data_IF_590049381092
#
_entry.id   IF_590049381092
#
_cell.length_a   1.000
_cell.length_b   1.000
_cell.length_c   1.000
_cell.angle_alpha   90.00
_cell.angle_beta   90.00
_cell.angle_gamma   90.00
#
_symmetry.space_group_name_H-M   'P 1'
#
loop_
_entity.id
_entity.type
_entity.pdbx_description
1 polymer ?
#
# COMPACT_ATOMS: atom_id res chain seq x y z
N UNK A 1 7.61 -26.48 -57.08
CA UNK A 1 8.28 -25.91 -55.89
C UNK A 1 6.78 -25.04 -55.86
N UNK A 2 6.40 -24.71 -54.40
CA UNK A 2 6.12 -23.85 -53.40
C UNK A 2 5.39 -24.65 -51.96
N UNK A 3 6.69 -24.28 -51.31
CA UNK A 3 6.62 -24.33 -49.74
C UNK A 3 5.47 -23.14 -49.22
N UNK A 4 4.23 -23.65 -48.45
CA UNK A 4 3.85 -22.37 -47.96
C UNK A 4 4.11 -23.02 -45.89
N UNK A 5 4.14 -22.10 -45.52
CA UNK A 5 4.66 -22.30 -44.06
C UNK A 5 3.68 -22.33 -42.79
N UNK A 6 3.69 -23.27 -41.79
CA UNK A 6 2.92 -23.58 -41.12
C UNK A 6 3.41 -22.36 -40.34
N UNK A 7 2.26 -21.40 -39.47
CA UNK A 7 2.62 -20.24 -38.26
C UNK A 7 1.96 -20.50 -37.52
N UNK A 8 2.37 -21.96 -36.19
CA UNK A 8 1.86 -21.91 -34.65
C UNK A 8 1.70 -20.56 -34.03
N UNK A 9 0.86 -19.63 -34.17
CA UNK A 9 1.00 -18.70 -33.51
C UNK A 9 1.04 -18.80 -31.59
N UNK A 10 2.02 -18.78 -30.98
CA UNK A 10 1.73 -18.86 -29.48
C UNK A 10 1.10 -18.00 -28.64
N UNK A 11 0.11 -18.25 -28.32
CA UNK A 11 -0.72 -17.00 -27.27
C UNK A 11 0.19 -17.45 -26.55
N UNK A 12 1.43 -15.84 -26.20
CA UNK A 12 1.85 -15.02 -24.70
C UNK A 12 0.63 -14.97 -23.93
N UNK A 13 0.33 -16.14 -22.82
CA UNK A 13 -0.79 -15.43 -21.53
C UNK A 13 0.29 -14.49 -20.67
N UNK A 14 0.12 -13.24 -21.22
CA UNK A 14 0.33 -12.28 -20.27
C UNK A 14 0.04 -11.99 -19.12
N UNK A 15 0.54 -12.83 -17.83
CA UNK A 15 -0.01 -12.67 -16.26
C UNK A 15 0.11 -11.27 -16.44
N UNK A 16 -1.07 -10.87 -15.79
CA UNK A 16 -1.08 -9.45 -15.30
C UNK A 16 -0.85 -9.37 -13.73
N UNK A 17 0.27 -9.36 -13.49
CA UNK A 17 0.87 -8.71 -12.02
C UNK A 17 0.44 -7.71 -11.92
N UNK A 18 -0.98 -7.87 -10.55
CA UNK A 18 -0.94 -6.94 -9.82
C UNK A 18 0.04 -6.47 -9.18
N UNK A 19 0.07 -5.19 -8.90
CA UNK A 19 1.70 -4.01 -8.91
C UNK A 19 1.23 -4.78 -7.24
N UNK A 20 2.66 -4.81 -6.87
CA UNK A 20 2.70 -5.56 -5.60
C UNK A 20 2.61 -3.87 -4.72
N UNK A 21 2.03 -4.35 -3.50
CA UNK A 21 2.08 -3.01 -2.50
C UNK A 21 2.95 -2.72 -2.09
N UNK A 22 3.91 -1.31 -1.64
CA UNK A 22 5.29 -1.19 -1.47
C UNK A 22 5.43 -1.15 0.02
N UNK A 23 6.55 -1.70 0.20
CA UNK A 23 6.80 -2.14 1.93
C UNK A 23 7.38 -0.79 2.27
N UNK A 24 6.77 -0.60 3.56
CA UNK A 24 7.60 0.48 4.84
C UNK A 24 8.55 -0.42 5.81
N UNK A 25 9.54 0.19 5.07
CA UNK A 25 10.56 -0.30 5.75
C UNK A 25 11.29 1.12 6.57
N UNK A 26 12.26 -0.17 7.50
CA UNK A 26 12.59 0.82 8.65
C UNK A 26 14.33 1.13 8.79
N UNK A 27 14.79 1.90 9.21
CA UNK A 27 16.06 1.89 9.16
C UNK A 27 16.78 1.12 9.84
N UNK A 28 18.04 0.40 9.89
CA UNK A 28 18.81 -0.37 10.81
C UNK A 28 18.30 -0.23 12.23
N UNK A 29 18.23 -0.68 13.09
CA UNK A 29 17.92 -0.66 14.73
C UNK A 29 16.85 0.61 15.06
N UNK A 30 15.82 0.90 13.88
CA UNK A 30 15.01 2.23 14.00
C UNK A 30 13.28 1.40 14.38
N UNK A 31 12.60 1.67 15.04
CA UNK A 31 11.06 1.40 15.51
C UNK A 31 10.29 1.93 14.79
N UNK A 32 10.80 2.71 13.33
CA UNK A 32 9.79 3.49 12.87
C UNK A 32 10.58 3.82 11.44
N UNK A 33 9.48 3.98 10.28
CA UNK A 33 9.89 3.84 9.29
C UNK A 33 8.66 4.77 8.39
N UNK A 34 8.72 5.70 7.11
CA UNK A 34 7.90 6.59 7.04
C UNK A 34 8.27 6.39 5.31
N UNK A 35 6.55 6.74 4.63
CA UNK A 35 6.91 6.40 3.67
C UNK A 35 5.67 8.32 2.95
N UNK A 36 6.41 8.72 1.60
CA UNK A 36 6.03 9.84 1.06
C UNK A 36 4.98 9.45 -0.21
N UNK A 37 3.90 10.39 -0.74
CA UNK A 37 3.44 10.02 -2.07
C UNK A 37 2.45 10.83 -1.92
N UNK A 38 1.29 10.48 -2.96
CA UNK A 38 0.03 11.63 -3.24
C UNK A 38 -0.71 10.37 -3.43
N UNK A 39 -1.67 10.60 -3.33
CA UNK A 39 -3.20 10.06 -3.95
C UNK A 39 -3.84 11.18 -4.61
N UNK A 40 -4.45 10.38 -5.99
CA UNK A 40 -5.73 10.64 -6.57
C UNK A 40 -7.38 10.07 -6.26
N UNK A 41 -8.14 10.82 -7.30
CA UNK A 41 -9.24 10.03 -7.14
C UNK A 41 -9.43 8.77 -7.94
N UNK A 42 -9.60 7.90 -6.74
CA UNK A 42 -10.12 6.16 -7.52
C UNK A 42 -8.80 5.38 -7.18
N UNK A 43 -7.47 6.16 -6.95
CA UNK A 43 -6.48 5.29 -7.16
C UNK A 43 -5.78 5.53 -5.76
N UNK A 44 -6.28 4.60 -5.18
CA UNK A 44 -5.37 4.25 -3.30
C UNK A 44 -4.08 4.12 -3.98
N UNK A 45 -3.12 4.39 -3.01
CA UNK A 45 -2.02 3.62 -2.26
C UNK A 45 -1.82 2.49 -1.65
N UNK A 46 -1.47 1.61 -2.03
CA UNK A 46 -1.24 0.23 -1.16
C UNK A 46 -0.04 0.42 -0.59
N UNK A 47 0.36 0.18 0.62
CA UNK A 47 1.62 0.03 1.35
C UNK A 47 1.71 -1.76 2.07
N UNK A 48 2.02 -1.64 2.44
CA UNK A 48 2.82 -3.25 3.12
C UNK A 48 3.89 -3.19 4.86
N UNK A 49 3.24 -3.67 5.89
CA UNK A 49 4.41 -4.02 6.86
C UNK A 49 4.63 -5.28 7.48
N UNK A 50 5.90 -5.78 7.76
CA UNK A 50 5.95 -6.83 8.61
C UNK A 50 5.73 -6.77 9.77
N UNK A 51 4.81 -7.54 10.72
CA UNK A 51 5.02 -7.47 12.11
C UNK A 51 4.63 -8.71 13.14
N UNK A 52 5.45 -8.56 14.18
CA UNK A 52 5.24 -9.94 15.17
C UNK A 52 4.29 -9.88 16.09
N UNK A 53 3.53 -10.87 16.83
CA UNK A 53 2.57 -11.26 17.66
C UNK A 53 3.00 -10.36 19.05
N UNK A 54 2.07 -9.71 19.38
CA UNK A 54 2.11 -8.84 20.39
C UNK A 54 2.82 -7.75 20.54
N UNK A 55 3.25 -7.33 19.51
CA UNK A 55 3.25 -5.92 19.33
C UNK A 55 2.38 -4.75 19.31
N UNK A 56 2.87 -3.39 19.79
CA UNK A 56 1.76 -2.16 19.03
C UNK A 56 2.28 -1.44 17.58
N UNK A 57 1.66 -1.55 16.66
CA UNK A 57 1.89 -0.61 15.41
C UNK A 57 0.64 0.75 15.51
N UNK A 58 1.67 1.69 15.35
CA UNK A 58 0.98 2.92 15.43
C UNK A 58 0.94 3.32 13.69
N UNK A 59 0.04 3.50 13.59
CA UNK A 59 -0.28 4.43 11.86
C UNK A 59 -0.56 5.63 12.31
N UNK A 60 0.27 6.55 11.42
CA UNK A 60 -0.43 8.10 11.19
C UNK A 60 -0.24 8.50 10.15
N UNK A 61 -1.43 9.27 9.72
CA UNK A 61 -0.93 10.26 8.19
C UNK A 61 -0.43 11.54 8.04
N UNK A 62 -0.09 12.10 7.89
CA UNK A 62 -0.06 13.47 7.33
C UNK A 62 0.19 14.33 6.28
N UNK A 63 -0.40 15.50 6.00
CA UNK A 63 -0.31 16.68 5.19
C UNK A 63 -1.66 16.93 4.45
N UNK A 64 -2.52 16.19 3.83
CA UNK A 64 -3.53 16.85 3.48
C UNK A 64 -4.28 16.08 4.29
N UNK A 65 -5.65 16.63 5.03
CA UNK A 65 -6.72 16.72 5.68
C UNK A 65 -7.96 15.61 4.45
N UNK A 66 -7.45 16.13 3.38
CA UNK A 66 -8.46 15.14 2.26
C UNK A 66 -7.84 13.93 2.34
N UNK A 67 -7.20 13.07 2.84
CA UNK A 67 -6.28 11.59 3.09
C UNK A 67 -6.97 10.87 4.64
N UNK A 68 -7.25 10.01 4.16
CA UNK A 68 -7.07 9.56 5.08
C UNK A 68 -6.65 7.73 4.78
N UNK A 69 -6.31 6.78 5.77
CA UNK A 69 -5.83 5.08 5.17
C UNK A 69 -6.67 4.38 6.03
N UNK A 70 -7.23 2.70 5.50
CA UNK A 70 -7.95 1.68 6.23
C UNK A 70 -6.58 0.96 5.86
N UNK A 71 -6.92 -0.13 7.22
CA UNK A 71 -5.95 -1.24 7.08
C UNK A 71 -7.08 -2.55 7.59
N UNK A 72 -7.38 -3.36 6.51
CA UNK A 72 -8.09 -4.12 5.91
C UNK A 72 -8.79 -5.06 6.93
N UNK A 73 -9.79 -5.02 7.59
CA UNK A 73 -10.25 -5.83 9.02
C UNK A 73 -10.20 -5.42 10.07
N UNK A 74 -9.26 -4.32 10.37
CA UNK A 74 -9.25 -3.67 11.53
C UNK A 74 -9.69 -2.03 12.09
N UNK A 75 -9.62 -1.27 10.59
CA UNK A 75 -10.01 -0.44 11.09
C UNK A 75 -10.16 0.53 9.15
N UNK A 76 -11.55 1.36 9.30
CA UNK A 76 -11.52 2.13 7.98
C UNK A 76 -11.25 3.52 8.03
N UNK A 77 -10.41 4.30 7.01
CA UNK A 77 -10.62 5.62 7.25
C UNK A 77 -10.11 6.38 8.44
N UNK A 78 -8.94 6.06 8.54
CA UNK A 78 -8.25 6.83 10.02
C UNK A 78 -7.05 8.00 9.81
N UNK A 79 -7.01 8.91 10.36
CA UNK A 79 -5.95 9.89 10.46
C UNK A 79 -4.55 9.15 11.17
N UNK A 80 -5.23 8.61 12.84
CA UNK A 80 -4.50 7.68 13.78
C UNK A 80 -4.50 6.33 13.61
N UNK A 81 -3.76 5.32 14.48
CA UNK A 81 -4.36 4.31 14.55
C UNK A 81 -3.84 3.48 14.99
N UNK A 82 -3.80 3.07 16.66
CA UNK A 82 -2.53 1.81 17.08
C UNK A 82 -3.76 0.79 17.26
N UNK A 83 -2.95 -0.24 16.94
CA UNK A 83 -3.32 -1.85 17.32
C UNK A 83 -2.31 -2.64 17.60
N UNK A 84 -2.56 -4.04 18.45
CA UNK A 84 -1.85 -4.57 18.83
C UNK A 84 -1.87 -5.67 17.39
N UNK A 85 -0.45 -6.11 17.09
CA UNK A 85 -0.29 -6.80 15.90
C UNK A 85 -0.13 -8.73 16.48
N UNK A 86 -0.26 -9.39 14.60
CA UNK A 86 0.11 -10.64 15.26
C UNK A 86 1.25 -10.78 14.40
N UNK A 87 1.68 -11.96 14.26
CA UNK A 87 3.03 -12.45 13.28
C UNK A 87 1.95 -12.54 11.88
N UNK A 88 2.21 -11.87 11.38
CA UNK A 88 1.93 -11.69 9.79
C UNK A 88 2.27 -10.23 8.76
N UNK A 89 1.97 -10.21 7.64
CA UNK A 89 2.28 -9.15 6.85
C UNK A 89 0.69 -8.21 7.00
N UNK A 90 0.75 -7.03 7.29
CA UNK A 90 -0.56 -6.03 7.45
C UNK A 90 -0.49 -5.21 6.18
N UNK A 91 -1.70 -4.66 4.99
CA UNK A 91 -2.05 -3.92 4.18
C UNK A 91 -2.57 -2.59 4.87
N UNK A 92 -2.12 -1.39 4.24
CA UNK A 92 -2.42 -0.07 4.36
C UNK A 92 -3.02 0.52 3.37
N UNK A 93 -3.54 0.97 2.84
CA UNK A 93 -4.49 1.49 1.68
C UNK A 93 -4.65 3.45 1.89
N UNK A 94 -3.70 4.10 1.41
CA UNK A 94 -4.29 5.25 1.68
C UNK A 94 -4.95 5.77 0.08
N UNK A 95 -5.75 6.56 0.37
CA UNK A 95 -7.04 7.33 -0.48
C UNK A 95 -7.44 8.37 -0.01
N UNK A 96 -7.78 9.63 -1.03
CA UNK A 96 -8.80 10.55 -0.91
C UNK A 96 -10.06 10.18 -0.06
N UNK A 97 -10.24 11.20 0.90
CA UNK A 97 -11.74 11.03 1.74
C UNK A 97 -12.88 11.71 0.82
N UNK A 98 -12.78 12.90 0.42
CA UNK A 98 -13.41 13.22 -0.57
C UNK A 98 -12.80 13.49 -2.17
N UNK A 99 -13.67 13.30 -3.17
CA UNK A 99 -13.12 12.69 -4.65
C UNK A 99 -12.43 14.88 -4.82
N UNK A 100 -11.65 14.61 -5.28
CA UNK A 100 -10.84 15.80 -5.62
C UNK A 100 -10.10 15.43 -6.94
N UNK A 101 -10.13 16.37 -8.09
CA UNK A 101 -9.37 16.12 -9.00
C UNK A 101 -7.72 16.48 -9.14
N UNK A 102 -7.51 16.89 -8.21
CA UNK A 102 -5.88 17.09 -7.56
C UNK A 102 -5.55 16.18 -6.98
N UNK A 103 -4.03 15.96 -6.85
CA UNK A 103 -3.30 15.38 -6.12
C UNK A 103 -3.90 15.47 -4.82
N UNK A 104 -3.46 14.74 -3.67
CA UNK A 104 -3.25 15.06 -1.95
C UNK A 104 -2.33 14.24 -1.81
N UNK A 105 -1.44 15.20 -0.91
CA UNK A 105 0.39 14.46 -0.75
C UNK A 105 -0.06 13.96 0.96
N UNK A 106 0.69 13.23 1.11
CA UNK A 106 1.00 12.26 2.47
C UNK A 106 1.90 12.26 2.76
N UNK A 107 2.34 12.55 4.29
CA UNK A 107 3.38 11.12 5.23
C UNK A 107 2.55 10.33 5.83
N UNK A 108 2.50 9.00 5.35
CA UNK A 108 2.26 7.76 6.30
C UNK A 108 3.96 7.52 7.21
N UNK A 109 3.57 7.37 8.65
CA UNK A 109 4.38 7.08 9.41
C UNK A 109 4.20 5.71 10.05
N UNK A 110 4.50 4.79 10.17
CA UNK A 110 4.07 3.05 11.02
C UNK A 110 5.19 3.22 12.08
N UNK A 111 5.15 3.34 13.52
CA UNK A 111 6.29 2.96 14.46
C UNK A 111 5.19 1.60 15.04
N UNK A 112 6.46 0.65 15.37
CA UNK A 112 6.39 -0.47 15.91
C UNK A 112 7.11 -0.46 17.26
N UNK A 113 6.48 -0.84 18.58
CA UNK A 113 6.86 -0.71 19.98
C UNK A 113 6.74 -2.66 20.46
#
# INVERSE_FOLDING_TARGET
MRLVLLLLGGLLAASSASAACSEIRFAPGASAGEVKGQVIDGEPRCFTFGAGSGQSARLQIFGSDNTCFTVPGIADCRDELTFGTDRRDYQVNVFQLFRKPSHDPFTLRLTIK
#
